data_IF_960270007067
#
_entry.id   IF_960270007067
#
_cell.length_a   1.000
_cell.length_b   1.000
_cell.length_c   1.000
_cell.angle_alpha   90.00
_cell.angle_beta   90.00
_cell.angle_gamma   90.00
#
_symmetry.space_group_name_H-M   'P 1'
#
loop_
_entity.id
_entity.type
_entity.pdbx_description
1 polymer ?
#
# COMPACT_ATOMS: atom_id res chain seq x y z
N UNK A 1 -16.99 -1.87 -33.80
CA UNK A 1 -17.06 -2.97 -33.02
C UNK A 1 -17.89 -2.60 -31.63
N UNK A 2 -18.64 -3.10 -31.30
CA UNK A 2 -19.73 -2.97 -30.24
C UNK A 2 -19.75 -4.20 -29.70
N UNK A 3 -19.59 -3.49 -28.33
CA UNK A 3 -19.19 -4.75 -26.75
C UNK A 3 -21.10 -5.15 -26.40
N UNK A 4 -20.91 -6.41 -25.68
CA UNK A 4 -21.89 -7.16 -25.02
C UNK A 4 -22.25 -5.85 -23.80
N UNK A 5 -23.31 -5.33 -23.61
CA UNK A 5 -23.74 -4.65 -22.57
C UNK A 5 -23.64 -5.73 -21.23
N UNK A 6 -23.68 -6.47 -21.03
CA UNK A 6 -24.08 -7.60 -19.94
C UNK A 6 -22.50 -7.93 -19.78
N UNK A 7 -21.33 -7.96 -20.65
CA UNK A 7 -20.19 -8.36 -20.30
C UNK A 7 -19.46 -6.96 -19.71
N UNK A 8 -19.92 -5.40 -20.12
CA UNK A 8 -19.91 -3.88 -19.97
C UNK A 8 -19.74 -3.96 -18.06
N UNK A 9 -21.25 -4.58 -17.97
CA UNK A 9 -21.96 -4.67 -16.09
C UNK A 9 -20.59 -5.71 -15.66
N UNK A 10 -20.48 -6.67 -15.82
CA UNK A 10 -19.89 -7.64 -15.62
C UNK A 10 -18.48 -7.09 -14.84
N UNK A 11 -17.90 -6.32 -16.20
CA UNK A 11 -16.63 -5.90 -15.77
C UNK A 11 -16.35 -4.72 -14.65
N UNK A 12 -17.97 -4.25 -15.06
CA UNK A 12 -17.78 -2.21 -13.79
C UNK A 12 -17.84 -3.42 -12.50
N UNK A 13 -18.82 -4.33 -12.40
CA UNK A 13 -19.53 -4.94 -10.91
C UNK A 13 -18.26 -5.76 -10.26
N UNK A 14 -17.27 -6.42 -10.95
CA UNK A 14 -16.42 -7.12 -10.54
C UNK A 14 -15.34 -6.10 -9.90
N UNK A 15 -15.08 -4.96 -10.40
CA UNK A 15 -14.01 -4.02 -9.67
C UNK A 15 -14.52 -3.07 -8.58
N UNK A 16 -15.99 -3.19 -8.48
CA UNK A 16 -16.64 -2.55 -7.09
C UNK A 16 -16.93 -0.98 -7.88
N UNK A 17 -17.11 -1.18 -9.74
CA UNK A 17 -17.55 0.36 -9.86
C UNK A 17 -18.58 0.13 -10.30
N UNK A 18 -19.41 1.35 -9.69
CA UNK A 18 -20.91 1.45 -9.84
C UNK A 18 -21.34 2.48 -11.27
N UNK A 19 -22.16 1.93 -12.44
CA UNK A 19 -22.29 3.03 -13.34
C UNK A 19 -22.29 4.51 -13.45
N UNK A 20 -23.20 5.15 -11.91
CA UNK A 20 -23.13 6.19 -12.33
C UNK A 20 -21.09 6.91 -12.09
N UNK A 21 -20.15 6.02 -11.15
CA UNK A 21 -19.26 6.67 -11.03
C UNK A 21 -18.21 6.51 -12.55
N UNK A 22 -18.14 5.06 -13.04
CA UNK A 22 -18.15 5.43 -14.67
C UNK A 22 -18.62 6.31 -15.31
N UNK A 23 -19.73 6.72 -15.14
CA UNK A 23 -20.03 8.23 -16.02
C UNK A 23 -19.24 9.29 -15.94
N UNK A 24 -19.14 9.34 -14.36
CA UNK A 24 -18.92 10.91 -13.80
C UNK A 24 -16.83 10.30 -14.13
N UNK A 25 -16.29 9.71 -14.20
CA UNK A 25 -14.81 9.38 -14.91
C UNK A 25 -15.16 9.19 -16.07
N UNK A 26 -15.79 9.00 -17.21
CA UNK A 26 -15.51 8.81 -18.62
C UNK A 26 -16.10 10.23 -19.32
N UNK A 27 -16.91 11.06 -18.23
CA UNK A 27 -17.33 12.43 -18.38
C UNK A 27 -18.42 12.12 -19.75
N UNK A 28 -19.20 10.87 -19.76
CA UNK A 28 -20.66 10.37 -20.51
C UNK A 28 -21.85 10.40 -19.79
N UNK A 29 -22.26 11.72 -19.97
CA UNK A 29 -23.87 11.27 -19.44
C UNK A 29 -24.28 9.97 -18.67
N UNK A 30 -24.55 10.25 -17.73
CA UNK A 30 -25.36 8.93 -16.95
C UNK A 30 -26.51 8.31 -17.79
N UNK A 31 -27.47 9.02 -18.46
CA UNK A 31 -28.26 8.63 -19.21
C UNK A 31 -27.92 7.82 -20.00
N UNK A 32 -27.18 8.10 -20.89
CA UNK A 32 -26.17 7.39 -21.97
C UNK A 32 -25.63 6.27 -21.64
N UNK A 33 -25.19 6.24 -20.38
CA UNK A 33 -24.78 4.96 -20.11
C UNK A 33 -25.59 4.01 -19.63
N UNK A 34 -26.30 4.48 -18.96
CA UNK A 34 -27.83 3.39 -18.89
C UNK A 34 -28.50 3.69 -20.04
N UNK A 35 -28.58 4.01 -21.15
CA UNK A 35 -29.37 4.02 -22.28
C UNK A 35 -28.83 2.80 -22.86
N UNK A 36 -27.32 2.43 -22.87
CA UNK A 36 -26.86 1.36 -23.52
C UNK A 36 -27.52 0.16 -23.62
N UNK A 37 -28.48 -0.14 -22.42
CA UNK A 37 -29.02 -1.62 -21.94
C UNK A 37 -30.40 -1.76 -22.76
N UNK A 38 -30.54 -0.46 -23.31
CA UNK A 38 -32.24 -0.57 -24.31
C UNK A 38 -31.50 -1.28 -25.32
N UNK A 39 -30.29 -0.88 -25.71
CA UNK A 39 -29.38 -0.96 -27.18
C UNK A 39 -28.41 -2.47 -27.41
N UNK A 40 -28.64 -3.12 -25.76
CA UNK A 40 -28.13 -3.91 -25.95
C UNK A 40 -26.08 -4.55 -26.12
N UNK A 41 -25.84 -3.44 -26.17
CA UNK A 41 -24.53 -2.73 -26.95
C UNK A 41 -23.76 -1.58 -26.19
N UNK A 42 -22.53 -1.63 -25.95
CA UNK A 42 -21.92 -0.79 -25.64
C UNK A 42 -20.56 -0.51 -26.57
N UNK A 43 -20.81 1.26 -26.76
CA UNK A 43 -19.26 1.95 -27.79
C UNK A 43 -18.06 0.69 -26.89
N UNK A 44 -17.04 0.24 -27.89
CA UNK A 44 -15.76 -0.68 -28.07
C UNK A 44 -15.05 0.61 -26.95
N UNK A 45 -14.96 2.38 -26.62
CA UNK A 45 -14.38 2.45 -26.08
C UNK A 45 -14.96 2.95 -24.61
N UNK A 46 -16.04 2.60 -24.45
CA UNK A 46 -16.10 2.47 -22.86
C UNK A 46 -15.68 1.11 -22.34
N UNK A 47 -15.25 0.64 -22.76
CA UNK A 47 -14.86 -0.83 -22.38
C UNK A 47 -13.34 -0.15 -22.19
N UNK A 48 -12.88 0.55 -23.03
CA UNK A 48 -10.90 0.56 -22.79
C UNK A 48 -11.40 1.66 -21.64
N UNK A 49 -12.29 2.62 -21.76
CA UNK A 49 -12.50 3.29 -20.19
C UNK A 49 -12.33 3.03 -19.28
N UNK A 50 -13.58 2.05 -19.09
CA UNK A 50 -13.40 1.30 -17.83
C UNK A 50 -12.28 0.61 -17.43
N UNK A 51 -11.63 -0.33 -18.15
CA UNK A 51 -10.64 -0.72 -17.99
C UNK A 51 -9.43 -0.15 -17.29
N UNK A 52 -8.95 0.93 -17.84
CA UNK A 52 -8.21 2.46 -17.46
C UNK A 52 -8.69 2.39 -16.03
N UNK A 53 -10.18 2.84 -16.17
CA UNK A 53 -10.82 3.12 -14.46
C UNK A 53 -10.24 1.99 -13.50
N UNK A 54 -10.66 0.99 -13.86
CA UNK A 54 -10.30 -0.27 -12.96
C UNK A 54 -8.82 -0.23 -12.20
N UNK A 55 -8.00 -0.18 -13.89
CA UNK A 55 -6.41 -0.33 -13.39
C UNK A 55 -5.79 1.04 -12.63
N UNK A 56 -6.49 2.19 -12.41
CA UNK A 56 -6.03 3.49 -11.74
C UNK A 56 -6.88 3.12 -10.61
N UNK A 57 -7.51 2.39 -10.15
CA UNK A 57 -8.56 1.87 -8.90
C UNK A 57 -7.58 1.18 -8.05
N UNK A 58 -6.88 0.36 -8.91
CA UNK A 58 -6.24 -0.52 -8.41
C UNK A 58 -4.73 -0.07 -7.47
N UNK A 59 -4.25 1.12 -8.78
CA UNK A 59 -3.10 1.33 -8.18
C UNK A 59 -3.12 2.16 -7.09
N UNK A 60 -4.19 2.94 -6.85
CA UNK A 60 -4.31 3.56 -5.97
C UNK A 60 -4.60 3.07 -4.23
N UNK A 61 -5.44 2.19 -4.43
CA UNK A 61 -5.41 1.02 -3.61
C UNK A 61 -4.97 0.48 -3.01
N UNK A 62 -3.80 -0.11 -3.64
CA UNK A 62 -2.06 -0.29 -3.55
C UNK A 62 -1.24 0.66 -2.67
N UNK A 63 -1.51 1.66 -2.99
CA UNK A 63 -0.59 2.91 -2.74
C UNK A 63 -1.29 3.22 -1.49
N UNK A 64 -2.97 3.09 -0.96
CA UNK A 64 -3.01 3.69 0.22
C UNK A 64 -2.86 2.46 1.03
N UNK A 65 -3.05 0.86 0.56
CA UNK A 65 -2.34 0.19 1.78
C UNK A 65 -1.22 0.25 2.46
N UNK A 66 0.19 0.84 1.38
CA UNK A 66 1.59 0.85 1.19
C UNK A 66 1.51 2.30 2.42
N UNK A 67 0.57 3.10 2.01
CA UNK A 67 0.82 4.13 3.10
C UNK A 67 0.08 4.11 4.24
N UNK A 68 -0.57 2.86 4.60
CA UNK A 68 -1.16 2.90 5.85
C UNK A 68 -0.35 1.74 6.55
N UNK A 69 0.58 1.00 6.12
CA UNK A 69 1.48 0.38 6.28
C UNK A 69 2.82 1.26 6.74
N UNK A 70 3.03 1.82 6.23
CA UNK A 70 4.43 2.83 6.77
C UNK A 70 3.61 3.81 7.63
N UNK A 71 2.65 4.13 7.84
CA UNK A 71 1.82 4.90 9.17
C UNK A 71 1.89 3.91 10.34
N UNK A 72 1.46 2.72 9.99
CA UNK A 72 1.55 1.95 11.14
C UNK A 72 2.97 1.60 11.61
N UNK A 73 3.83 1.23 10.96
CA UNK A 73 5.21 1.72 10.72
C UNK A 73 5.88 2.56 12.05
N UNK A 74 5.45 3.83 11.48
CA UNK A 74 5.82 5.15 12.28
C UNK A 74 5.23 5.17 13.79
N UNK A 75 4.35 4.47 13.80
CA UNK A 75 3.09 4.26 14.85
C UNK A 75 3.87 3.01 15.83
N UNK A 76 4.69 2.12 15.21
CA UNK A 76 5.56 1.24 16.06
C UNK A 76 6.62 2.10 16.88
N UNK A 77 6.80 1.82 18.27
CA UNK A 77 8.23 1.93 18.91
C UNK A 77 9.03 0.98 19.73
N UNK A 78 9.94 1.18 19.74
CA UNK A 78 10.62 0.43 21.65
C UNK A 78 10.57 0.78 21.98
N UNK A 79 9.94 -0.04 23.57
CA UNK A 79 9.62 0.69 24.63
C UNK A 79 10.38 1.15 25.22
N UNK A 80 11.57 0.28 25.22
CA UNK A 80 13.04 1.10 26.04
C UNK A 80 13.54 2.11 25.54
N UNK A 81 13.80 2.05 23.90
CA UNK A 81 14.25 3.38 23.04
C UNK A 81 13.90 4.51 23.38
N UNK A 82 14.74 5.42 23.51
CA UNK A 82 14.47 6.66 22.99
C UNK A 82 13.99 7.16 21.59
N UNK A 83 13.45 8.45 20.84
CA UNK A 83 13.52 8.48 20.11
C UNK A 83 14.75 8.68 18.70
N UNK A 84 15.63 9.13 19.33
CA UNK A 84 16.83 10.18 18.90
C UNK A 84 17.82 8.44 18.87
N UNK A 85 17.48 7.35 19.71
CA UNK A 85 18.60 5.84 20.11
C UNK A 85 17.60 5.35 18.64
N UNK A 86 16.09 5.15 18.14
CA UNK A 86 15.54 4.31 17.66
C UNK A 86 16.00 5.31 16.23
N UNK A 87 15.97 6.59 15.53
CA UNK A 87 16.93 7.17 14.73
C UNK A 87 17.90 6.37 14.36
N UNK A 88 18.87 6.97 15.63
CA UNK A 88 20.67 5.84 15.19
C UNK A 88 20.28 4.65 14.85
N UNK A 89 19.69 3.46 15.01
CA UNK A 89 19.24 2.13 14.46
C UNK A 89 18.57 2.38 13.22
N UNK A 90 18.12 3.39 13.09
CA UNK A 90 17.51 3.48 11.43
C UNK A 90 18.55 4.12 10.67
N UNK A 91 19.17 5.16 11.43
CA UNK A 91 20.33 6.12 10.25
C UNK A 91 21.46 4.32 10.10
N UNK A 92 21.99 3.66 10.70
CA UNK A 92 22.89 2.42 10.59
C UNK A 92 22.65 1.80 9.35
N UNK A 93 21.13 1.62 9.02
CA UNK A 93 20.57 0.99 7.88
C UNK A 93 20.21 2.00 6.64
N UNK A 94 21.30 3.05 6.66
CA UNK A 94 20.57 3.89 5.55
C UNK A 94 20.40 3.29 3.98
N UNK A 95 19.85 3.92 3.24
CA UNK A 95 19.63 3.45 2.26
C UNK A 95 18.00 2.65 2.17
N UNK A 96 17.80 2.05 3.50
CA UNK A 96 16.53 1.22 3.45
C UNK A 96 15.20 2.13 4.06
N UNK A 97 14.27 1.23 3.83
CA UNK A 97 12.87 1.70 4.26
C UNK A 97 12.84 1.21 5.62
N UNK A 98 13.64 0.39 6.01
CA UNK A 98 13.31 -0.56 8.02
C UNK A 98 13.18 0.78 8.98
N UNK A 99 12.22 0.51 9.89
CA UNK A 99 12.18 1.04 11.05
C UNK A 99 13.16 0.73 12.42
N UNK A 100 13.20 0.93 13.01
CA UNK A 100 14.33 0.54 14.27
C UNK A 100 13.51 -1.32 14.80
N UNK A 101 12.42 -1.14 14.61
CA UNK A 101 11.39 -2.09 15.19
C UNK A 101 11.83 -3.47 14.85
N UNK A 102 11.74 -3.07 12.71
CA UNK A 102 12.25 -4.27 12.15
C UNK A 102 13.56 -5.05 11.67
N UNK A 103 13.94 -3.28 12.21
CA UNK A 103 16.26 -3.89 12.38
C UNK A 103 15.88 -4.84 13.24
N UNK A 104 15.38 -4.73 14.52
CA UNK A 104 15.66 -4.91 15.89
C UNK A 104 15.15 -6.52 15.86
N UNK A 105 13.92 -7.02 15.32
CA UNK A 105 13.50 -7.96 15.12
C UNK A 105 14.14 -8.89 13.83
N UNK A 106 14.64 -8.48 12.76
CA UNK A 106 14.98 -9.35 11.80
C UNK A 106 16.86 -9.79 12.80
N UNK A 107 17.61 -8.78 13.62
CA UNK A 107 18.38 -9.39 14.22
C UNK A 107 17.54 -10.20 15.23
N UNK A 108 17.33 -10.03 15.72
CA UNK A 108 16.59 -10.90 16.98
C UNK A 108 15.95 -12.41 16.36
N UNK A 109 15.82 -12.66 15.00
CA UNK A 109 15.22 -13.72 14.24
C UNK A 109 16.41 -14.52 13.67
N UNK A 110 17.71 -13.88 13.69
CA UNK A 110 19.05 -14.73 13.40
C UNK A 110 19.28 -14.10 11.76
N UNK A 111 18.72 -12.90 11.03
CA UNK A 111 19.33 -12.37 9.99
C UNK A 111 20.57 -12.04 9.80
N UNK A 112 21.55 -13.08 9.24
CA UNK A 112 23.29 -12.47 9.00
C UNK A 112 23.38 -11.36 8.55
N UNK A 113 22.59 -10.83 7.69
CA UNK A 113 22.81 -9.73 7.16
C UNK A 113 22.49 -8.42 7.67
N UNK A 114 21.58 -8.28 8.25
CA UNK A 114 20.88 -7.39 9.23
C UNK A 114 21.79 -7.57 10.52
N UNK A 115 22.15 -8.87 11.04
CA UNK A 115 23.10 -8.79 12.52
C UNK A 115 24.67 -8.18 12.02
N UNK A 116 25.12 -9.00 10.80
CA UNK A 116 26.28 -7.75 10.75
C UNK A 116 26.50 -6.36 10.41
N UNK A 117 25.29 -5.71 9.46
CA UNK A 117 25.25 -4.27 9.65
C UNK A 117 24.70 -3.43 10.79
N UNK A 118 23.98 -4.39 11.82
CA UNK A 118 23.61 -3.62 13.02
C UNK A 118 25.00 -4.31 14.15
N UNK A 119 25.92 -5.15 14.13
CA UNK A 119 27.36 -4.91 14.46
C UNK A 119 28.18 -4.00 14.41
N UNK A 120 28.40 -3.92 12.67
CA UNK A 120 29.41 -2.85 12.25
C UNK A 120 28.76 -1.33 12.84
N UNK A 121 27.43 -1.13 12.80
CA UNK A 121 27.22 0.45 12.82
C UNK A 121 26.48 0.48 13.69
N UNK A 122 26.04 -0.05 14.82
CA UNK A 122 25.64 0.40 15.86
C UNK A 122 26.43 0.44 17.04
N UNK A 123 26.37 1.58 18.01
CA UNK A 123 27.16 1.18 19.17
C UNK A 123 26.83 -0.25 20.16
N UNK A 124 28.30 -0.94 20.94
CA UNK A 124 27.75 -1.81 21.63
C UNK A 124 26.24 -1.76 22.81
N UNK A 125 26.80 -0.33 23.36
CA UNK A 125 25.69 0.07 24.51
C UNK A 125 24.01 0.07 23.96
N UNK A 126 24.28 0.37 22.84
CA UNK A 126 22.67 0.75 22.00
C UNK A 126 22.33 -0.62 21.42
N UNK A 127 23.34 -1.59 21.09
CA UNK A 127 22.80 -2.85 20.47
C UNK A 127 22.11 -3.45 21.97
N UNK A 128 22.68 -3.55 23.04
CA UNK A 128 22.42 -4.43 24.49
C UNK A 128 21.35 -3.77 24.84
N UNK A 129 20.35 -2.55 24.98
CA UNK A 129 19.51 -2.09 25.12
C UNK A 129 18.78 -2.60 23.66
N UNK A 130 18.67 -2.08 22.30
CA UNK A 130 17.80 -2.54 21.79
C UNK A 130 16.98 -4.28 21.76
N UNK A 131 17.99 -5.02 22.14
CA UNK A 131 17.84 -6.21 21.68
C UNK A 131 16.87 -7.01 23.17
N UNK A 132 17.70 -6.15 24.32
CA UNK A 132 16.82 -6.68 25.20
C UNK A 132 15.27 -5.94 25.13
N UNK A 133 14.85 -4.65 24.51
CA UNK A 133 13.87 -3.82 24.24
C UNK A 133 12.42 -4.82 23.52
N UNK A 134 11.45 -4.49 24.02
CA UNK A 134 9.78 -5.19 23.27
C UNK A 134 9.35 -4.35 22.95
N UNK A 135 8.20 -4.66 21.44
CA UNK A 135 7.50 -4.08 20.39
C UNK A 135 7.06 -3.41 21.75
N UNK A 136 6.57 -2.24 21.05
CA UNK A 136 5.33 -1.51 21.45
C UNK A 136 4.65 -0.75 20.62
N UNK A 137 3.05 -0.70 20.54
CA UNK A 137 2.37 0.64 19.98
C UNK A 137 2.47 1.72 20.71
N UNK A 138 2.68 2.86 19.83
CA UNK A 138 2.32 3.97 20.57
C UNK A 138 1.00 4.63 20.46
N UNK A 139 0.12 4.54 21.71
CA UNK A 139 -0.97 4.91 21.73
C UNK A 139 -1.70 6.18 21.29
#
# INVERSE_FOLDING_TARGET
>A
MKIDHTLFLKMLKTNGITQKAFSDYAKIPYDTVTGWKKKGKVPAYAMVIAKDMAFRKMLNEKTKMEMRRNLKKKQESVSDLLPNEQKRIESAFWGTNYTAVEIIQKVQEGDEKFIKQFNENVPKKLRQKALRSKKSLNA
#
